data_IF_887784453725
#
_entry.id   IF_887784453725
#
_cell.length_a   1.000
_cell.length_b   1.000
_cell.length_c   1.000
_cell.angle_alpha   90.00
_cell.angle_beta   90.00
_cell.angle_gamma   90.00
#
_symmetry.space_group_name_H-M   'P 1'
#
loop_
_entity.id
_entity.type
_entity.pdbx_description
1 polymer ?
#
# COMPACT_ATOMS: atom_id res chain seq x y z
N UNK A 1 26.81 69.52 -16.13
CA UNK A 1 26.44 68.19 -14.77
C UNK A 1 25.56 67.66 -15.91
N UNK A 2 25.53 66.28 -16.33
CA UNK A 2 24.54 65.65 -16.89
C UNK A 2 23.55 65.09 -16.09
N UNK A 3 22.09 64.52 -16.08
CA UNK A 3 21.55 64.33 -14.72
C UNK A 3 21.46 62.34 -15.43
N UNK A 4 21.89 61.22 -14.67
CA UNK A 4 21.70 60.11 -15.24
C UNK A 4 20.53 59.45 -14.77
N UNK A 5 19.85 59.24 -16.28
CA UNK A 5 18.24 58.20 -15.93
C UNK A 5 18.82 57.21 -15.75
N UNK A 6 18.37 56.79 -14.50
CA UNK A 6 18.61 54.78 -13.89
C UNK A 6 17.23 54.58 -14.31
N UNK A 7 17.28 53.58 -15.82
CA UNK A 7 15.86 52.78 -15.99
C UNK A 7 16.40 51.64 -14.78
N UNK A 8 15.14 51.39 -14.13
CA UNK A 8 14.64 50.33 -13.32
C UNK A 8 14.08 49.19 -14.50
N UNK A 9 14.92 48.42 -14.40
CA UNK A 9 14.24 47.06 -14.65
C UNK A 9 13.39 46.22 -14.12
N UNK A 10 12.18 46.46 -13.76
CA UNK A 10 11.29 45.54 -13.53
C UNK A 10 11.29 44.27 -14.08
N UNK A 11 12.37 43.12 -13.38
CA UNK A 11 12.20 41.63 -13.41
C UNK A 11 10.70 41.38 -12.60
N UNK A 12 9.80 41.04 -13.72
CA UNK A 12 8.37 40.42 -13.18
C UNK A 12 9.15 38.69 -12.92
N UNK A 13 9.38 38.52 -11.86
CA UNK A 13 9.59 36.77 -11.08
C UNK A 13 7.92 36.69 -11.40
N UNK A 14 7.84 35.58 -12.12
CA UNK A 14 6.39 34.53 -12.76
C UNK A 14 6.88 33.44 -11.32
N UNK A 15 5.91 33.61 -10.61
CA UNK A 15 5.52 32.89 -9.57
C UNK A 15 4.98 31.59 -10.25
N UNK A 16 5.63 30.93 -10.37
CA UNK A 16 5.18 29.33 -10.88
C UNK A 16 4.45 28.92 -9.94
N UNK A 17 3.06 29.09 -9.77
CA UNK A 17 1.82 29.28 -8.80
C UNK A 17 1.36 28.03 -9.55
N UNK A 18 1.63 26.98 -8.95
CA UNK A 18 1.23 25.51 -9.34
C UNK A 18 -0.07 25.90 -9.37
N UNK A 19 -0.48 24.91 -10.96
CA UNK A 19 -2.03 24.92 -10.96
C UNK A 19 -2.20 24.29 -9.98
N UNK A 20 -3.63 24.69 -9.19
CA UNK A 20 -4.62 23.55 -7.81
C UNK A 20 -4.92 22.45 -8.99
N UNK A 21 -5.43 21.57 -8.50
CA UNK A 21 -5.97 20.33 -8.75
C UNK A 21 -7.62 20.24 -9.26
N UNK A 22 -7.57 20.31 -10.79
CA UNK A 22 -9.07 20.20 -11.29
C UNK A 22 -9.78 19.54 -10.75
N UNK A 23 -10.98 19.80 -10.66
CA UNK A 23 -12.44 19.76 -9.77
C UNK A 23 -13.60 18.85 -10.65
N UNK A 24 -13.57 17.63 -10.82
CA UNK A 24 -14.74 16.95 -11.23
C UNK A 24 -16.12 17.57 -11.04
N UNK A 25 -16.41 18.22 -9.82
CA UNK A 25 -17.67 18.77 -9.35
C UNK A 25 -17.76 20.20 -10.37
N UNK A 26 -16.87 20.56 -10.73
CA UNK A 26 -16.84 21.92 -11.14
C UNK A 26 -17.30 22.16 -12.89
N UNK A 27 -16.52 21.11 -13.51
CA UNK A 27 -17.18 20.81 -14.98
C UNK A 27 -16.47 19.04 -15.27
N UNK A 28 -16.74 19.15 -16.39
CA UNK A 28 -16.29 17.07 -16.43
C UNK A 28 -15.36 17.50 -17.04
N UNK A 29 -14.12 15.72 -16.57
CA UNK A 29 -12.96 15.46 -17.09
C UNK A 29 -13.28 14.43 -17.69
N UNK A 30 -12.45 14.84 -19.04
CA UNK A 30 -12.68 13.79 -20.23
C UNK A 30 -11.22 13.12 -20.52
N UNK A 31 -10.94 11.71 -20.22
CA UNK A 31 -9.77 11.59 -20.96
C UNK A 31 -10.08 10.60 -22.57
N UNK A 32 -9.57 11.37 -23.64
CA UNK A 32 -10.05 11.18 -24.94
C UNK A 32 -9.04 10.41 -25.74
N UNK A 33 -9.68 9.26 -26.03
CA UNK A 33 -8.46 8.27 -27.35
C UNK A 33 -7.41 7.31 -26.73
N UNK A 34 -8.30 7.23 -25.03
CA UNK A 34 -7.17 6.17 -24.06
C UNK A 34 -7.32 4.57 -24.19
N UNK A 35 -6.47 3.96 -23.90
CA UNK A 35 -6.42 2.68 -23.45
C UNK A 35 -6.48 2.52 -22.11
N UNK A 36 -7.92 1.71 -22.18
CA UNK A 36 -8.22 1.08 -20.76
C UNK A 36 -8.06 -0.09 -19.92
N UNK A 37 -7.54 -0.54 -19.30
CA UNK A 37 -7.54 -1.51 -18.41
C UNK A 37 -8.42 -1.73 -16.80
N UNK A 38 -9.23 -2.22 -17.37
CA UNK A 38 -10.62 -1.87 -16.80
C UNK A 38 -10.28 -2.63 -15.26
N UNK A 39 -9.90 -3.58 -14.99
CA UNK A 39 -9.31 -4.44 -13.82
C UNK A 39 -10.49 -5.53 -13.52
N UNK A 40 -11.80 -5.57 -14.29
CA UNK A 40 -12.79 -6.76 -14.37
C UNK A 40 -12.52 -7.82 -15.04
N UNK A 41 -11.73 -7.71 -15.80
CA UNK A 41 -11.06 -8.38 -16.85
C UNK A 41 -9.70 -8.60 -17.59
N UNK A 42 -8.95 -9.62 -17.74
CA UNK A 42 -7.24 -9.20 -18.27
C UNK A 42 -8.07 -8.67 -19.64
N UNK A 43 -7.92 -7.48 -20.16
CA UNK A 43 -8.15 -7.25 -21.62
C UNK A 43 -7.47 -5.36 -21.43
N UNK A 44 -7.06 -4.87 -22.52
CA UNK A 44 -7.15 -3.75 -23.03
C UNK A 44 -8.03 -2.90 -23.47
N UNK A 45 -9.26 -2.24 -23.70
CA UNK A 45 -9.97 -1.44 -23.85
C UNK A 45 -9.38 -0.30 -24.57
N UNK A 46 -9.15 -0.47 -26.25
CA UNK A 46 -8.27 0.76 -27.11
C UNK A 46 -9.19 1.54 -27.54
N UNK A 47 -8.46 3.12 -27.64
CA UNK A 47 -9.41 3.66 -28.32
C UNK A 47 -10.66 3.97 -27.17
N UNK A 48 -10.72 4.61 -26.37
CA UNK A 48 -12.26 5.33 -25.63
C UNK A 48 -12.08 6.48 -25.31
N UNK A 49 -13.32 6.95 -25.06
CA UNK A 49 -12.98 7.91 -24.13
C UNK A 49 -14.02 7.60 -22.81
N UNK A 50 -13.37 8.11 -21.75
CA UNK A 50 -13.80 8.16 -20.13
C UNK A 50 -14.24 9.52 -19.46
N UNK A 51 -15.47 9.18 -19.15
CA UNK A 51 -15.87 11.25 -18.73
C UNK A 51 -16.28 10.26 -17.09
N UNK A 52 -15.55 11.50 -16.34
CA UNK A 52 -15.92 11.67 -15.02
C UNK A 52 -16.29 12.85 -14.24
N UNK A 53 -17.46 13.07 -13.73
CA UNK A 53 -18.08 14.10 -13.08
C UNK A 53 -18.75 13.22 -11.35
N UNK A 54 -18.11 14.70 -10.62
CA UNK A 54 -18.70 14.77 -9.14
C UNK A 54 -17.86 13.52 -8.46
N UNK A 55 -16.24 13.50 -8.98
CA UNK A 55 -15.76 11.60 -8.36
C UNK A 55 -16.66 10.76 -9.12
N UNK A 56 -17.16 10.77 -9.86
CA UNK A 56 -17.74 9.27 -10.46
C UNK A 56 -17.34 9.36 -12.24
N UNK A 57 -17.27 7.82 -12.66
CA UNK A 57 -17.44 7.47 -13.79
C UNK A 57 -18.28 7.74 -14.90
N UNK A 58 -18.79 8.75 -15.14
CA UNK A 58 -19.93 8.76 -15.80
C UNK A 58 -20.39 8.36 -17.29
N UNK A 59 -19.41 8.03 -18.09
CA UNK A 59 -19.25 7.20 -19.15
C UNK A 59 -18.26 6.81 -19.17
N UNK A 60 -18.27 5.40 -20.44
CA UNK A 60 -17.10 4.95 -21.15
C UNK A 60 -17.87 4.23 -21.95
N UNK A 61 -16.93 4.68 -23.35
CA UNK A 61 -17.00 3.80 -24.53
C UNK A 61 -16.13 4.12 -25.29
N UNK A 62 -16.70 3.74 -26.86
CA UNK A 62 -15.67 3.76 -28.11
C UNK A 62 -15.64 5.10 -28.23
N UNK A 63 -13.99 5.97 -28.57
CA UNK A 63 -14.05 7.54 -28.77
C UNK A 63 -14.87 7.56 -30.07
N UNK A 64 -15.01 8.92 -29.88
CA UNK A 64 -16.30 9.90 -31.24
C UNK A 64 -17.52 9.16 -30.79
N UNK A 65 -17.87 8.10 -29.62
CA UNK A 65 -19.02 7.71 -29.59
C UNK A 65 -19.75 8.37 -27.89
N UNK A 66 -18.67 8.52 -27.60
CA UNK A 66 -19.01 9.32 -25.61
C UNK A 66 -19.13 10.90 -25.98
N UNK A 67 -20.26 11.20 -25.26
CA UNK A 67 -20.56 12.70 -25.84
C UNK A 67 -20.19 12.83 -24.18
N UNK A 68 -20.12 14.44 -24.00
CA UNK A 68 -19.23 14.94 -23.03
C UNK A 68 -19.51 16.82 -23.54
N UNK A 69 -19.65 17.53 -22.06
CA UNK A 69 -20.64 18.95 -22.34
C UNK A 69 -19.05 19.71 -22.65
N UNK A 70 -19.61 20.93 -23.52
CA UNK A 70 -18.73 21.91 -24.53
C UNK A 70 -17.43 22.76 -23.23
N UNK A 71 -17.76 22.63 -21.75
CA UNK A 71 -16.83 23.32 -21.33
C UNK A 71 -16.28 21.80 -19.87
N UNK A 72 -16.22 20.87 -20.43
CA UNK A 72 -15.20 19.28 -19.87
C UNK A 72 -13.99 20.12 -20.24
N UNK A 73 -13.02 19.52 -19.32
CA UNK A 73 -11.24 19.57 -19.37
C UNK A 73 -11.46 18.04 -20.22
N UNK A 74 -10.61 18.71 -21.50
CA UNK A 74 -10.22 17.22 -22.15
C UNK A 74 -8.96 17.26 -22.23
N UNK A 75 -8.42 15.83 -21.62
CA UNK A 75 -7.30 15.80 -21.69
C UNK A 75 -7.42 14.67 -23.19
N UNK A 76 -6.14 14.41 -23.85
CA UNK A 76 -5.83 13.79 -24.95
C UNK A 76 -4.79 13.06 -24.20
N UNK A 77 -5.19 11.36 -24.28
CA UNK A 77 -4.94 10.13 -23.57
C UNK A 77 -4.48 9.66 -24.77
N UNK A 78 -4.02 10.03 -25.75
CA UNK A 78 -4.03 8.90 -27.19
C UNK A 78 -2.56 8.39 -27.23
N UNK A 79 -2.32 6.87 -27.22
CA UNK A 79 -1.37 6.10 -26.80
C UNK A 79 -1.32 5.55 -25.20
N UNK A 80 -1.82 6.42 -24.24
CA UNK A 80 -1.54 6.24 -22.87
C UNK A 80 -2.42 5.48 -22.54
N UNK A 81 -2.50 4.62 -20.78
CA UNK A 81 -3.25 3.58 -20.57
C UNK A 81 -4.13 4.38 -19.05
N UNK A 82 -5.24 3.83 -19.24
CA UNK A 82 -5.87 4.84 -17.83
C UNK A 82 -6.37 3.57 -16.96
N UNK A 83 -6.04 3.45 -15.76
CA UNK A 83 -6.12 2.17 -14.80
C UNK A 83 -6.83 2.52 -13.52
N UNK A 84 -7.69 1.92 -12.96
CA UNK A 84 -7.82 1.53 -11.34
C UNK A 84 -7.01 2.72 -10.51
N UNK A 85 -7.03 3.54 -9.87
CA UNK A 85 -6.32 3.82 -8.33
C UNK A 85 -5.56 2.69 -7.73
N UNK A 86 -4.10 3.21 -7.32
CA UNK A 86 -3.83 1.83 -6.42
C UNK A 86 -3.89 1.72 -5.17
N UNK A 87 -4.15 0.84 -4.19
CA UNK A 87 -4.45 0.58 -2.41
C UNK A 87 -2.85 0.04 -2.29
N UNK A 88 -2.69 0.81 -1.04
CA UNK A 88 -1.58 0.21 -0.31
C UNK A 88 -2.00 0.24 0.93
N UNK A 89 -2.47 -1.10 1.26
CA UNK A 89 -2.87 -1.73 2.58
C UNK A 89 -2.10 -2.28 3.83
N UNK A 90 -0.94 -1.95 3.54
CA UNK A 90 0.16 -1.99 4.63
C UNK A 90 1.19 -0.72 4.66
N UNK A 91 0.15 0.57 5.06
CA UNK A 91 0.92 1.87 5.33
C UNK A 91 1.33 2.51 7.10
N UNK A 92 2.93 2.72 7.28
CA UNK A 92 2.75 3.29 8.26
C UNK A 92 2.90 4.89 8.27
N UNK A 93 1.63 5.87 8.38
CA UNK A 93 1.17 6.85 8.78
C UNK A 93 2.41 7.31 10.08
N UNK A 94 2.82 7.92 9.90
CA UNK A 94 3.42 8.53 11.54
C UNK A 94 2.68 8.46 12.66
N UNK A 95 2.82 7.56 13.66
CA UNK A 95 1.93 7.29 14.78
C UNK A 95 2.01 8.38 16.22
N UNK A 96 2.30 10.14 15.82
CA UNK A 96 2.91 10.32 16.81
C UNK A 96 1.24 11.94 16.58
N UNK A 97 1.85 12.82 17.68
CA UNK A 97 0.70 13.65 17.45
C UNK A 97 0.83 14.83 16.57
N UNK A 98 2.06 15.31 15.86
CA UNK A 98 2.24 16.15 14.83
C UNK A 98 1.72 15.65 13.25
N UNK A 99 0.74 16.32 12.71
CA UNK A 99 0.06 15.89 11.63
C UNK A 99 1.03 16.33 10.70
N UNK A 100 1.77 17.40 10.62
CA UNK A 100 2.76 17.72 9.07
C UNK A 100 3.33 16.77 8.51
N UNK A 101 4.03 15.74 9.53
CA UNK A 101 4.60 14.83 8.96
C UNK A 101 4.03 13.70 8.06
N UNK A 102 2.62 13.40 8.76
CA UNK A 102 1.65 12.71 8.46
C UNK A 102 0.94 12.87 6.99
N UNK A 103 0.47 14.16 6.69
CA UNK A 103 0.58 14.80 5.60
C UNK A 103 1.98 14.93 4.69
N UNK A 104 2.45 14.25 4.94
CA UNK A 104 3.97 14.67 3.59
C UNK A 104 3.62 13.28 3.45
N UNK A 105 3.56 12.43 4.46
CA UNK A 105 3.35 10.61 3.77
C UNK A 105 2.33 10.67 2.95
N UNK A 106 1.57 10.69 3.10
CA UNK A 106 0.18 10.64 2.53
C UNK A 106 -0.08 11.70 1.12
N UNK A 107 0.72 12.50 1.03
CA UNK A 107 0.49 13.03 -0.26
C UNK A 107 1.94 12.93 -0.92
N UNK A 108 2.97 11.99 -0.31
CA UNK A 108 3.74 11.11 -0.98
C UNK A 108 3.20 9.96 -1.74
N UNK A 109 2.36 9.22 -0.91
CA UNK A 109 1.41 8.14 -1.50
C UNK A 109 0.50 8.37 -2.88
N UNK A 110 -0.36 9.81 -2.19
CA UNK A 110 -1.24 10.22 -3.48
C UNK A 110 -0.25 11.04 -5.12
N UNK A 111 0.63 11.45 -4.93
CA UNK A 111 1.39 11.57 -6.10
C UNK A 111 2.08 10.20 -7.12
N UNK A 112 2.32 9.51 -6.47
CA UNK A 112 2.52 8.08 -6.35
C UNK A 112 1.25 7.10 -7.32
N UNK A 113 0.36 8.05 -7.34
CA UNK A 113 -0.93 6.95 -8.37
C UNK A 113 -1.72 6.42 -6.94
N UNK A 114 -1.30 6.09 -5.63
CA UNK A 114 -2.06 5.43 -4.95
C UNK A 114 -2.89 6.21 -4.24
N UNK A 115 -4.44 5.90 -4.29
CA UNK A 115 -5.82 6.64 -3.87
C UNK A 115 -6.35 5.84 -2.49
N UNK A 116 -5.94 4.86 -2.44
CA UNK A 116 -6.51 4.14 -1.05
C UNK A 116 -5.18 3.52 -0.14
N UNK A 117 -5.31 3.73 1.28
CA UNK A 117 -4.52 3.58 1.90
C UNK A 117 -4.87 2.87 3.15
N UNK A 118 -4.47 1.57 3.57
CA UNK A 118 -4.71 1.09 5.18
C UNK A 118 -3.12 1.28 6.09
N UNK A 119 -3.64 1.98 7.05
CA UNK A 119 -2.54 3.01 8.08
C UNK A 119 -2.57 1.34 9.12
N UNK A 120 -1.38 0.54 9.00
CA UNK A 120 -1.03 -0.28 10.05
C UNK A 120 -0.62 -0.43 11.39
N UNK A 121 -0.02 1.18 11.89
CA UNK A 121 -0.27 1.63 13.15
C UNK A 121 -1.00 2.68 13.78
N UNK A 122 -2.05 2.53 13.99
CA UNK A 122 -2.77 3.42 14.64
C UNK A 122 -2.41 4.05 15.52
N UNK A 123 -2.59 5.80 15.34
CA UNK A 123 -3.13 6.89 16.37
C UNK A 123 -4.07 7.45 16.33
N UNK A 124 -4.64 8.23 17.59
CA UNK A 124 -5.87 9.49 17.79
C UNK A 124 -5.70 10.32 16.47
N UNK A 125 -4.98 10.54 16.25
CA UNK A 125 -4.44 11.52 15.47
C UNK A 125 -4.70 11.10 14.00
N UNK A 126 -4.77 9.99 13.26
CA UNK A 126 -5.06 9.22 12.24
C UNK A 126 -6.55 9.48 11.86
N UNK A 127 -7.73 9.48 13.22
CA UNK A 127 -8.58 9.46 12.75
C UNK A 127 -8.90 10.97 12.48
N UNK A 128 -8.35 11.89 13.35
CA UNK A 128 -8.55 12.98 12.72
C UNK A 128 -8.79 14.00 11.19
N UNK A 129 -6.80 13.10 11.18
CA UNK A 129 -6.09 13.29 9.49
C UNK A 129 -7.51 12.40 8.64
N UNK A 130 -8.07 11.39 8.83
CA UNK A 130 -8.82 10.63 7.75
C UNK A 130 -10.39 11.96 7.85
N UNK A 131 -10.99 12.73 8.70
CA UNK A 131 -11.98 13.29 9.00
C UNK A 131 -11.03 14.23 7.71
N UNK A 132 -10.12 15.06 7.96
CA UNK A 132 -9.85 16.50 7.21
C UNK A 132 -9.92 15.88 5.67
N UNK A 133 -9.01 14.36 5.34
CA UNK A 133 -9.36 13.98 3.86
C UNK A 133 -10.47 13.84 3.69
N UNK A 134 -11.54 13.26 4.33
CA UNK A 134 -13.00 13.38 3.71
C UNK A 134 -13.89 14.46 3.34
N UNK A 135 -13.26 15.48 4.26
CA UNK A 135 -13.76 17.14 3.69
C UNK A 135 -12.86 17.42 2.82
N UNK A 136 -11.79 17.19 2.13
CA UNK A 136 -11.19 18.08 1.39
C UNK A 136 -10.12 18.82 1.61
N UNK A 137 -10.00 19.17 2.81
CA UNK A 137 -9.22 19.84 3.01
C UNK A 137 -7.47 19.20 3.10
N UNK A 138 -7.49 17.57 2.88
CA UNK A 138 -5.80 17.47 2.90
C UNK A 138 -6.00 16.72 1.24
N UNK A 139 -5.57 16.73 0.11
CA UNK A 139 -5.44 15.68 -0.79
C UNK A 139 -4.67 14.83 -0.36
N UNK A 140 -5.22 13.59 -0.02
CA UNK A 140 -4.67 12.37 -0.32
C UNK A 140 -5.17 11.30 -0.44
N UNK A 141 -4.77 9.85 -0.44
CA UNK A 141 -5.61 8.90 -0.70
C UNK A 141 -6.48 8.65 0.29
N UNK A 142 -7.86 7.66 0.06
CA UNK A 142 -8.84 7.23 1.11
C UNK A 142 -8.36 6.35 2.83
N UNK A 143 -7.84 7.01 3.17
CA UNK A 143 -7.58 6.76 4.44
C UNK A 143 -8.39 5.61 5.68
N UNK A 144 -7.98 4.47 4.94
CA UNK A 144 -8.61 3.56 6.37
C UNK A 144 -7.30 3.49 7.12
N UNK A 145 -7.94 3.01 8.46
CA UNK A 145 -6.82 2.48 10.04
C UNK A 145 -7.19 2.13 10.49
N UNK A 146 -6.09 1.07 11.18
CA UNK A 146 -5.99 0.51 12.55
C UNK A 146 -6.21 1.43 13.40
N UNK A 147 -6.41 0.16 14.43
CA UNK A 147 -6.09 1.36 15.90
C UNK A 147 -4.98 1.12 16.11
N UNK A 148 -4.48 1.57 17.30
CA UNK A 148 -3.09 0.97 18.37
C UNK A 148 -2.91 -0.07 18.67
N UNK A 149 -1.11 -0.56 18.15
CA UNK A 149 -1.10 -2.19 18.38
C UNK A 149 -1.58 -2.92 19.73
N UNK A 150 -2.16 -4.03 19.50
CA UNK A 150 -2.11 -4.88 20.24
C UNK A 150 -0.89 -5.98 20.14
N UNK A 151 -0.14 -5.93 21.50
CA UNK A 151 1.10 -6.99 21.18
C UNK A 151 0.99 -7.24 22.85
N UNK A 152 2.39 -7.35 22.99
CA UNK A 152 3.10 -8.60 24.08
C UNK A 152 2.61 -7.08 25.73
N UNK A 153 3.22 -6.34 24.89
CA UNK A 153 3.64 -5.00 25.72
C UNK A 153 1.79 -4.09 26.32
N UNK A 154 1.36 -4.10 24.99
CA UNK A 154 0.71 -2.75 25.33
C UNK A 154 -1.13 -3.82 26.05
N UNK A 155 -0.90 -5.12 25.74
CA UNK A 155 -2.29 -5.72 26.29
C UNK A 155 -1.68 -6.31 27.52
N UNK A 156 -1.93 -6.12 28.57
CA UNK A 156 -1.59 -6.53 30.02
C UNK A 156 -2.07 -7.86 30.26
N UNK A 157 -3.72 -7.97 30.27
CA UNK A 157 -4.35 -8.96 30.37
C UNK A 157 -5.13 -9.47 29.03
N UNK A 158 -6.01 -10.65 29.40
CA UNK A 158 -7.51 -11.07 28.77
C UNK A 158 -8.36 -9.93 28.52
N UNK A 159 -8.69 -9.48 29.79
CA UNK A 159 -9.68 -8.39 30.20
C UNK A 159 -9.17 -7.40 29.19
N UNK A 160 -8.21 -6.74 29.46
CA UNK A 160 -7.78 -5.68 28.76
C UNK A 160 -7.74 -5.78 27.31
N UNK A 161 -7.53 -6.43 26.96
CA UNK A 161 -7.39 -6.92 25.34
C UNK A 161 -8.80 -6.80 24.76
N UNK A 162 -9.92 -7.22 25.45
CA UNK A 162 -11.34 -6.87 25.60
C UNK A 162 -11.61 -6.05 25.62
N UNK A 163 -11.30 -5.19 26.22
CA UNK A 163 -11.48 -3.41 26.83
C UNK A 163 -11.00 -2.82 25.87
N UNK A 164 -9.46 -3.42 25.43
CA UNK A 164 -9.04 -2.56 23.86
C UNK A 164 -10.09 -2.48 22.66
N UNK A 165 -10.60 -3.49 22.34
CA UNK A 165 -11.06 -3.83 21.41
C UNK A 165 -12.71 -2.64 21.19
N UNK A 166 -13.10 -2.57 22.42
CA UNK A 166 -14.20 -1.89 22.16
C UNK A 166 -14.09 -0.66 22.80
N UNK A 167 -12.93 0.28 23.00
CA UNK A 167 -12.44 1.16 23.12
C UNK A 167 -12.17 1.77 21.32
N UNK A 168 -11.31 1.33 21.07
CA UNK A 168 -11.15 0.91 19.61
C UNK A 168 -11.95 0.89 18.23
N UNK A 169 -12.70 -0.17 18.76
CA UNK A 169 -14.15 0.46 17.99
C UNK A 169 -15.23 1.58 18.12
N UNK A 170 -15.14 1.41 19.31
CA UNK A 170 -15.76 2.92 19.71
C UNK A 170 -15.15 4.52 19.28
N UNK A 171 -14.29 4.00 19.18
CA UNK A 171 -13.33 5.41 18.56
C UNK A 171 -13.33 5.86 17.45
N UNK A 172 -13.89 4.42 16.43
CA UNK A 172 -14.26 4.44 15.00
C UNK A 172 -13.14 4.00 14.13
N UNK A 173 -12.14 3.26 14.64
CA UNK A 173 -11.13 2.44 14.17
C UNK A 173 -11.71 1.53 12.77
N UNK A 174 -11.04 1.39 12.06
CA UNK A 174 -11.78 0.64 10.52
C UNK A 174 -11.43 -1.10 11.18
N UNK A 175 -10.16 -0.95 11.67
CA UNK A 175 -9.77 -2.62 11.91
C UNK A 175 -9.08 -2.43 13.22
N UNK A 176 -8.16 -3.66 13.69
CA UNK A 176 -7.02 -3.69 15.03
C UNK A 176 -6.03 -4.64 14.24
N UNK A 177 -4.90 -3.88 14.64
CA UNK A 177 -3.65 -4.34 14.38
C UNK A 177 -2.59 -4.79 15.88
N UNK A 178 -2.86 -6.47 14.82
CA UNK A 178 -1.87 -7.04 16.32
C UNK A 178 -0.65 -7.40 15.58
N UNK A 179 0.12 -7.34 16.49
CA UNK A 179 1.77 -7.34 16.61
C UNK A 179 2.16 -8.44 17.74
N UNK A 180 3.23 -9.23 17.61
CA UNK A 180 4.01 -10.42 18.17
C UNK A 180 3.69 -9.96 20.06
N UNK A 181 4.29 -11.20 20.47
CA UNK A 181 4.43 -11.20 21.83
C UNK A 181 3.13 -11.49 22.85
N UNK A 182 1.59 -11.35 21.81
CA UNK A 182 0.62 -11.98 22.68
C UNK A 182 0.42 -13.48 23.08
N UNK A 183 0.19 -13.81 24.06
CA UNK A 183 0.12 -15.14 24.57
C UNK A 183 -1.83 -15.11 23.97
N UNK A 184 -1.94 -17.12 24.11
CA UNK A 184 -3.27 -17.39 23.42
C UNK A 184 -4.22 -16.78 24.43
N UNK A 185 -4.36 -16.41 25.53
CA UNK A 185 -5.30 -16.24 26.26
C UNK A 185 -5.76 -14.83 26.13
N UNK A 186 -4.46 -14.27 25.91
CA UNK A 186 -4.97 -12.79 25.53
C UNK A 186 -5.36 -12.42 23.84
N UNK A 187 -4.66 -13.44 23.14
CA UNK A 187 -5.39 -13.16 21.55
C UNK A 187 -6.77 -13.74 22.01
N UNK A 188 -6.80 -15.01 22.49
CA UNK A 188 -8.49 -15.66 22.09
C UNK A 188 -9.29 -14.39 22.98
N UNK A 189 -9.25 -13.47 23.49
CA UNK A 189 -9.91 -12.46 24.31
C UNK A 189 -10.44 -11.59 23.21
N UNK A 190 -9.29 -11.19 22.62
CA UNK A 190 -9.45 -10.36 21.57
C UNK A 190 -10.39 -10.52 20.53
N UNK A 191 -10.11 -11.70 19.94
CA UNK A 191 -10.48 -12.34 19.41
C UNK A 191 -12.19 -12.47 19.63
N UNK A 192 -12.38 -12.92 20.19
CA UNK A 192 -13.78 -12.95 20.75
C UNK A 192 -14.64 -11.86 20.79
N UNK A 193 -14.33 -10.51 21.52
CA UNK A 193 -14.28 -9.36 21.67
C UNK A 193 -14.47 -8.87 20.41
N UNK A 194 -13.92 -9.16 19.33
CA UNK A 194 -13.67 -8.41 18.11
C UNK A 194 -14.76 -8.59 16.60
N UNK A 195 -15.32 -10.04 16.87
CA UNK A 195 -15.92 -11.09 16.88
C UNK A 195 -17.68 -10.39 17.34
N UNK A 196 -17.59 -10.25 18.77
CA UNK A 196 -18.72 -9.61 19.19
C UNK A 196 -19.09 -8.02 18.61
N UNK A 197 -18.28 -7.20 19.10
CA UNK A 197 -18.06 -5.85 18.23
C UNK A 197 -18.34 -5.63 16.99
N UNK A 198 -18.17 -6.82 15.90
CA UNK A 198 -17.91 -6.49 14.67
C UNK A 198 -17.14 -5.99 14.02
N UNK A 199 -15.91 -5.48 14.17
CA UNK A 199 -14.41 -5.42 13.99
C UNK A 199 -13.54 -6.21 13.33
N UNK A 200 -13.00 -6.20 12.07
CA UNK A 200 -11.84 -7.43 11.74
C UNK A 200 -10.71 -6.81 12.29
N UNK A 201 -9.61 -7.48 12.61
CA UNK A 201 -8.21 -7.67 13.05
C UNK A 201 -7.48 -8.02 11.80
N UNK A 202 -6.24 -7.67 11.77
CA UNK A 202 -5.04 -8.08 11.24
C UNK A 202 -3.65 -7.85 11.55
N UNK A 203 -2.46 -7.82 11.03
CA UNK A 203 -1.30 -7.91 11.16
C UNK A 203 -0.40 -9.11 10.95
N UNK A 204 0.51 -8.90 12.25
CA UNK A 204 1.21 -10.46 12.41
C UNK A 204 0.64 -11.48 12.86
N UNK A 205 1.47 -12.52 12.96
CA UNK A 205 0.61 -13.83 13.76
C UNK A 205 1.96 -13.95 14.87
N UNK A 206 1.30 -13.31 16.12
CA UNK A 206 2.48 -13.73 17.41
C UNK A 206 2.75 -15.31 17.61
N UNK A 207 4.23 -15.34 17.12
CA UNK A 207 4.70 -16.81 17.80
C UNK A 207 4.07 -17.65 18.61
N UNK A 208 3.70 -17.30 19.76
CA UNK A 208 3.05 -17.78 21.32
C UNK A 208 1.20 -18.38 20.49
N UNK A 209 0.66 -17.75 19.19
CA UNK A 209 -0.68 -18.11 19.11
C UNK A 209 -0.59 -19.11 18.14
N UNK A 210 0.21 -18.68 16.94
CA UNK A 210 0.83 -19.86 15.68
C UNK A 210 -0.41 -19.27 14.92
N UNK A 211 0.11 -19.61 13.54
CA UNK A 211 -1.01 -19.17 12.14
C UNK A 211 -1.95 -20.17 12.05
N UNK A 212 -2.72 -21.05 12.39
CA UNK A 212 -3.46 -22.04 12.47
C UNK A 212 -4.61 -21.74 13.45
N UNK A 213 -4.45 -20.97 14.38
CA UNK A 213 -5.20 -20.45 15.62
C UNK A 213 -5.69 -18.91 14.93
N UNK A 214 -4.52 -18.09 14.39
CA UNK A 214 -4.70 -16.68 13.49
C UNK A 214 -6.26 -17.11 12.21
N UNK A 215 -5.72 -18.19 11.69
CA UNK A 215 -7.10 -18.66 10.58
C UNK A 215 -7.91 -18.86 11.19
N UNK A 216 -8.09 -19.60 12.22
CA UNK A 216 -9.81 -20.62 12.87
C UNK A 216 -10.31 -19.19 13.70
N UNK A 217 -9.79 -18.47 14.17
CA UNK A 217 -10.32 -17.31 14.75
C UNK A 217 -10.76 -15.97 13.64
N UNK A 218 -10.28 -16.28 12.38
CA UNK A 218 -10.67 -15.26 11.37
C UNK A 218 -10.00 -14.19 11.22
N UNK A 219 -8.84 -14.48 11.59
CA UNK A 219 -8.24 -12.85 10.65
C UNK A 219 -8.44 -12.41 9.62
N UNK A 220 -8.60 -11.04 9.32
CA UNK A 220 -9.44 -10.31 7.96
C UNK A 220 -8.61 -10.36 7.25
N UNK A 221 -6.67 -10.12 7.64
CA UNK A 221 -5.70 -10.40 6.42
C UNK A 221 -4.23 -10.71 7.35
N UNK A 222 -3.96 -11.86 6.88
CA UNK A 222 -2.34 -11.83 7.55
C UNK A 222 -1.03 -11.16 6.74
N UNK A 223 -0.45 -10.38 7.64
CA UNK A 223 0.42 -10.23 7.40
C UNK A 223 1.94 -10.25 7.14
N UNK A 224 3.08 -9.94 5.74
CA UNK A 224 4.41 -10.39 6.77
C UNK A 224 4.81 -12.26 5.99
N UNK A 225 3.70 -13.13 6.11
CA UNK A 225 3.94 -13.97 5.50
C UNK A 225 4.55 -14.59 7.04
N UNK A 226 5.07 -14.02 7.65
CA UNK A 226 6.19 -14.79 8.83
C UNK A 226 5.49 -15.87 9.57
N UNK A 227 4.42 -15.53 10.08
CA UNK A 227 3.67 -16.88 10.36
C UNK A 227 3.11 -18.11 9.44
N UNK A 228 3.61 -17.96 8.63
CA UNK A 228 3.09 -19.13 7.64
C UNK A 228 4.14 -19.90 7.34
N UNK A 229 5.63 -19.73 7.87
CA UNK A 229 6.74 -19.76 7.69
C UNK A 229 6.89 -20.81 8.90
N UNK A 230 6.71 -20.01 9.88
CA UNK A 230 7.04 -21.10 11.36
C UNK A 230 5.60 -21.77 11.55
N UNK A 231 4.60 -21.72 11.09
CA UNK A 231 3.27 -22.86 11.47
C UNK A 231 3.60 -24.22 10.08
N UNK A 232 4.86 -23.84 9.14
CA UNK A 232 4.88 -25.16 8.63
C UNK A 232 6.38 -25.94 8.99
N UNK A 233 7.27 -25.08 10.24
CA UNK A 233 8.18 -25.94 10.58
C UNK A 233 8.07 -27.36 11.47
N UNK A 234 8.67 -28.35 11.78
CA UNK A 234 8.41 -29.44 12.69
C UNK A 234 8.61 -28.90 13.98
N UNK A 235 7.56 -28.98 15.03
CA UNK A 235 8.47 -28.96 16.55
C UNK A 235 8.72 -27.55 16.69
N UNK A 236 7.97 -26.32 16.26
CA UNK A 236 7.78 -25.39 16.51
C UNK A 236 7.30 -25.11 17.37
N UNK A 237 6.96 -25.46 18.00
CA UNK A 237 6.28 -25.08 19.71
C UNK A 237 7.00 -25.84 20.74
N UNK A 238 8.01 -26.16 20.38
CA UNK A 238 9.50 -26.61 21.35
C UNK A 238 10.78 -24.96 21.06
N UNK A 239 10.00 -24.37 19.91
CA UNK A 239 11.25 -23.25 19.93
C UNK A 239 10.45 -22.18 21.04
N UNK A 240 11.54 -20.87 20.97
CA UNK A 240 11.41 -19.39 21.77
C UNK A 240 11.14 -19.04 19.97
N UNK A 241 10.50 -17.58 19.94
CA UNK A 241 10.25 -16.71 19.07
C UNK A 241 11.48 -16.12 18.72
N UNK A 242 12.65 -15.94 19.68
CA UNK A 242 13.65 -15.28 19.72
C UNK A 242 14.53 -16.28 18.37
N UNK A 243 14.28 -17.71 18.61
CA UNK A 243 15.10 -18.77 17.70
C UNK A 243 14.68 -18.46 16.32
N UNK A 244 13.38 -17.94 15.95
CA UNK A 244 12.64 -18.25 14.53
C UNK A 244 13.30 -17.13 13.72
N UNK A 245 14.07 -16.12 14.55
CA UNK A 245 14.57 -14.96 13.58
C UNK A 245 13.29 -13.65 13.22
N UNK A 246 13.73 -12.67 12.82
CA UNK A 246 12.89 -11.86 12.44
C UNK A 246 12.32 -12.31 11.16
N UNK A 247 10.39 -12.27 10.84
CA UNK A 247 9.79 -12.64 10.11
C UNK A 247 10.22 -14.63 9.65
N UNK A 248 10.37 -15.14 10.97
CA UNK A 248 10.73 -16.27 10.65
C UNK A 248 12.25 -16.69 9.77
N UNK A 249 12.86 -16.21 9.34
CA UNK A 249 14.44 -16.33 8.12
C UNK A 249 15.31 -16.94 9.22
N UNK A 250 15.64 -17.72 10.31
CA UNK A 250 16.49 -18.48 10.54
C UNK A 250 15.96 -19.86 10.67
N UNK A 251 14.40 -19.94 10.60
CA UNK A 251 13.89 -21.35 10.38
C UNK A 251 13.03 -21.82 9.39
N UNK A 252 12.81 -20.74 8.00
CA UNK A 252 12.70 -20.68 6.93
C UNK A 252 13.02 -22.61 6.33
N UNK A 253 14.51 -22.65 6.06
CA UNK A 253 14.41 -23.80 5.83
C UNK A 253 14.34 -25.05 6.16
N UNK A 254 14.15 -24.99 7.58
CA UNK A 254 13.35 -26.02 7.86
C UNK A 254 11.98 -26.40 8.03
N UNK A 255 11.22 -25.04 7.04
CA UNK A 255 9.89 -25.60 6.78
C UNK A 255 9.71 -26.40 6.10
N UNK A 256 8.42 -27.32 6.24
CA UNK A 256 7.94 -28.32 5.44
C UNK A 256 6.87 -27.68 4.48
N UNK A 257 7.69 -27.68 3.28
CA UNK A 257 6.71 -27.13 2.35
C UNK A 257 5.76 -28.07 1.68
N UNK A 258 5.88 -29.16 2.11
CA UNK A 258 4.38 -30.09 1.96
C UNK A 258 3.50 -29.64 2.40
N UNK A 259 3.26 -28.70 3.47
CA UNK A 259 2.04 -28.39 4.40
C UNK A 259 1.43 -26.97 3.42
N UNK A 260 1.59 -26.86 2.52
CA UNK A 260 1.28 -25.30 1.84
C UNK A 260 -0.05 -25.59 0.80
N UNK A 261 -0.23 -26.19 0.57
CA UNK A 261 -1.64 -27.04 0.39
C UNK A 261 -2.66 -26.82 1.81
N UNK A 262 -2.42 -27.52 2.91
CA UNK A 262 -3.16 -27.55 3.42
C UNK A 262 -3.09 -25.94 4.11
N UNK A 263 -2.19 -24.85 4.37
CA UNK A 263 -2.07 -23.68 4.71
C UNK A 263 -3.16 -23.02 3.59
N UNK A 264 -2.71 -23.02 2.95
CA UNK A 264 -3.38 -22.74 1.23
C UNK A 264 -5.25 -23.36 1.19
N UNK A 265 -6.02 -24.20 1.62
CA UNK A 265 -7.04 -24.75 1.98
C UNK A 265 -7.55 -23.91 2.89
N UNK A 266 -6.98 -23.74 4.43
CA UNK A 266 -7.20 -22.92 5.35
C UNK A 266 -7.12 -21.50 5.33
N UNK A 267 -6.49 -20.59 4.76
CA UNK A 267 -6.82 -19.22 4.13
C UNK A 267 -8.25 -19.50 3.54
N UNK A 268 -8.45 -20.57 2.18
CA UNK A 268 -9.46 -20.04 1.19
C UNK A 268 -11.06 -19.66 2.37
N UNK A 269 -10.80 -21.56 2.93
CA UNK A 269 -11.52 -21.79 3.53
C UNK A 269 -12.41 -20.42 4.76
N UNK A 270 -11.62 -19.91 5.55
CA UNK A 270 -11.88 -19.12 6.37
C UNK A 270 -11.80 -17.37 5.65
N UNK A 271 -11.59 -17.69 4.28
CA UNK A 271 -11.97 -16.14 3.59
C UNK A 271 -10.60 -15.35 4.12
N UNK A 272 -9.14 -15.55 4.66
CA UNK A 272 -8.25 -15.18 5.52
C UNK A 272 -7.59 -13.84 3.95
N UNK A 273 -7.34 -12.65 4.02
CA UNK A 273 -6.38 -12.64 2.77
C UNK A 273 -5.26 -12.35 3.46
N UNK A 274 -4.03 -11.74 2.48
CA UNK A 274 -2.96 -11.77 2.54
C UNK A 274 -1.84 -10.92 2.03
N UNK A 275 -1.32 -9.85 2.73
CA UNK A 275 -0.26 -8.97 2.24
C UNK A 275 1.13 -9.07 2.32
N UNK A 276 1.46 -9.34 1.15
CA UNK A 276 2.88 -10.10 1.50
C UNK A 276 3.79 -9.10 2.17
N UNK A 277 3.65 -8.40 1.64
CA UNK A 277 5.16 -7.05 2.56
C UNK A 277 6.51 -7.52 1.29
N UNK A 278 6.45 -8.09 0.80
CA UNK A 278 7.61 -8.90 -0.47
C UNK A 278 9.01 -7.86 -0.58
N UNK A 279 8.72 -6.66 -0.95
CA UNK A 279 9.49 -5.25 -0.86
C UNK A 279 10.17 -5.24 0.47
N UNK A 280 9.99 -5.48 1.59
CA UNK A 280 10.69 -5.35 2.60
C UNK A 280 11.18 -6.31 2.99
N UNK A 281 11.08 -7.44 2.67
CA UNK A 281 12.28 -8.91 2.75
C UNK A 281 12.90 -8.66 1.38
N UNK A 282 12.69 -8.16 0.41
CA UNK A 282 13.88 -8.34 -0.35
C UNK A 282 14.80 -6.91 0.12
N UNK A 283 14.16 -5.96 0.34
CA UNK A 283 15.34 -4.61 0.35
C UNK A 283 15.91 -5.15 2.04
N UNK A 284 15.18 -5.44 2.69
CA UNK A 284 16.45 -5.50 4.14
C UNK A 284 16.54 -6.32 4.38
N UNK A 285 16.35 -8.16 3.84
CA UNK A 285 16.67 -9.21 4.32
C UNK A 285 17.53 -10.32 3.23
N UNK A 286 17.20 -9.81 1.81
CA UNK A 286 17.72 -10.39 0.73
C UNK A 286 19.26 -9.82 0.86
N UNK A 287 19.75 -10.72 0.39
CA UNK A 287 21.84 -10.02 -0.03
C UNK A 287 22.06 -10.10 -1.58
N UNK A 288 21.00 -9.71 -1.83
CA UNK A 288 20.74 -9.20 -3.53
C UNK A 288 21.31 -8.14 -3.93
N UNK A 289 21.43 -6.82 -3.34
CA UNK A 289 21.39 -5.64 -3.03
C UNK A 289 22.14 -4.69 -1.33
N UNK A 290 23.07 -4.63 -1.37
CA UNK A 290 23.50 -3.79 -0.56
C UNK A 290 23.10 -2.61 0.07
N UNK A 291 23.19 -2.38 1.36
CA UNK A 291 22.87 -0.80 2.08
C UNK A 291 23.44 0.35 1.02
N UNK A 292 24.18 0.18 0.64
CA UNK A 292 24.87 1.34 -0.27
C UNK A 292 24.59 1.59 -1.41
N UNK A 293 23.88 0.21 -2.32
CA UNK A 293 23.06 0.02 -3.08
C UNK A 293 21.60 0.78 -2.93
N UNK A 294 21.14 0.56 -2.18
CA UNK A 294 19.69 1.43 -1.52
C UNK A 294 20.17 2.76 -1.00
N UNK A 295 21.28 3.02 -0.87
CA UNK A 295 21.65 4.83 -0.14
C UNK A 295 21.35 5.35 -1.27
N UNK A 296 21.99 5.14 -2.67
CA UNK A 296 22.09 5.52 -3.96
C UNK A 296 20.50 5.66 -4.49
N UNK A 297 20.07 5.19 -4.18
CA UNK A 297 18.47 4.74 -4.49
C UNK A 297 17.82 6.21 -4.81
N UNK A 298 17.38 6.64 -6.20
CA UNK A 298 16.62 8.03 -6.38
C UNK A 298 15.39 8.44 -5.30
N UNK A 299 14.74 7.22 -4.87
CA UNK A 299 13.59 7.58 -4.11
C UNK A 299 14.01 7.93 -2.53
N UNK A 300 15.36 8.07 -2.21
CA UNK A 300 15.55 8.11 -0.67
C UNK A 300 15.69 9.50 -0.60
N UNK A 301 15.84 10.58 -1.58
CA UNK A 301 15.66 11.81 -1.55
C UNK A 301 14.40 12.33 -0.76
N UNK A 302 13.24 11.69 -0.60
CA UNK A 302 11.89 11.52 -0.02
C UNK A 302 12.52 11.66 1.45
N UNK A 303 13.33 10.92 2.33
CA UNK A 303 13.09 10.45 3.61
C UNK A 303 14.60 10.90 3.82
N UNK A 304 14.10 11.70 5.50
CA UNK A 304 15.91 12.45 6.38
C UNK A 304 16.53 11.28 6.52
N UNK A 305 17.43 12.45 6.25
CA UNK A 305 18.55 11.63 6.16
C UNK A 305 19.32 10.77 7.59
N UNK A 306 18.85 11.45 8.37
CA UNK A 306 18.51 10.05 9.70
C UNK A 306 18.14 9.05 9.66
N UNK A 307 16.59 9.36 9.45
CA UNK A 307 16.39 7.55 8.47
C UNK A 307 16.95 6.91 7.56
N UNK A 308 17.38 7.00 6.05
CA UNK A 308 18.36 6.77 5.67
C UNK A 308 19.38 5.76 6.33
N UNK A 309 19.97 6.73 7.31
CA UNK A 309 21.43 5.93 8.26
C UNK A 309 20.75 5.26 9.20
N UNK A 310 19.73 5.03 9.47
CA UNK A 310 18.93 4.09 10.24
C UNK A 310 18.51 2.94 9.51
N UNK A 311 17.98 3.13 8.36
CA UNK A 311 17.82 2.26 7.48
C UNK A 311 19.56 0.73 7.04
N UNK A 312 19.94 1.87 6.85
CA UNK A 312 21.51 1.69 6.69
C UNK A 312 21.94 0.42 7.60
N UNK A 313 22.16 1.28 9.01
CA UNK A 313 22.76 0.87 10.28
C UNK A 313 21.55 -0.07 10.22
N UNK A 314 20.58 -0.75 10.08
CA UNK A 314 19.14 -1.41 10.61
C UNK A 314 19.84 -3.37 9.59
N UNK A 315 20.09 -2.77 8.01
CA UNK A 315 20.26 -3.64 7.04
C UNK A 315 21.59 -4.54 7.36
N UNK A 316 22.65 -3.34 7.74
CA UNK A 316 24.28 -3.65 8.09
C UNK A 316 24.29 -4.62 9.66
N UNK A 317 23.33 -4.07 10.49
CA UNK A 317 23.36 -5.10 11.86
C UNK A 317 22.92 -6.50 11.54
N UNK A 318 21.83 -6.87 10.74
CA UNK A 318 20.98 -8.12 10.16
C UNK A 318 22.15 -8.52 9.47
N UNK A 319 22.71 -8.30 8.31
CA UNK A 319 23.74 -8.81 7.60
C UNK A 319 24.92 -9.33 8.45
N UNK A 320 25.40 -8.60 9.67
CA UNK A 320 26.97 -8.77 10.42
C UNK A 320 26.41 -9.73 11.19
N UNK A 321 24.77 -10.24 11.67
CA UNK A 321 25.06 -11.19 12.74
C UNK A 321 25.12 -12.47 12.29
N UNK A 322 25.57 -13.01 13.61
CA UNK A 322 26.60 -14.47 13.68
C UNK A 322 25.86 -15.75 12.77
N UNK A 323 24.32 -15.41 12.92
CA UNK A 323 23.20 -16.39 12.70
C UNK A 323 22.90 -16.30 11.19
N UNK A 324 23.12 -14.93 10.09
CA UNK A 324 23.12 -14.25 9.29
C UNK A 324 23.77 -15.47 7.88
N UNK A 325 23.04 -15.83 6.88
CA UNK A 325 23.78 -16.65 6.12
C UNK A 325 24.03 -16.38 4.44
N UNK A 326 23.97 -15.56 4.29
CA UNK A 326 23.79 -15.72 2.67
C UNK A 326 22.79 -16.62 1.53
N UNK A 327 22.81 -17.94 1.92
CA UNK A 327 22.63 -19.35 1.08
C UNK A 327 21.09 -19.28 1.74
N UNK A 328 20.94 -19.16 3.33
CA UNK A 328 19.43 -19.19 3.77
C UNK A 328 18.65 -18.16 3.43
N UNK A 329 19.41 -16.70 3.50
CA UNK A 329 18.38 -15.68 3.05
C UNK A 329 18.05 -15.42 1.89
N UNK A 330 18.89 -16.41 1.03
CA UNK A 330 18.53 -16.47 -0.43
C UNK A 330 17.54 -17.05 -0.45
N UNK A 331 17.33 -18.43 0.66
CA UNK A 331 16.46 -19.31 0.36
C UNK A 331 14.79 -19.22 1.10
N UNK A 332 15.05 -18.30 2.58
CA UNK A 332 13.83 -17.84 2.93
C UNK A 332 13.40 -16.68 1.81
N UNK A 333 13.87 -15.57 0.76
CA UNK A 333 13.38 -14.81 -0.33
C UNK A 333 12.62 -16.04 -1.22
N UNK A 334 13.21 -16.82 -1.44
CA UNK A 334 12.34 -18.06 -2.63
C UNK A 334 11.31 -18.31 -1.60
N UNK A 335 11.50 -18.88 -0.93
CA UNK A 335 10.25 -19.66 -0.19
C UNK A 335 8.92 -18.16 0.06
N UNK A 336 9.23 -17.40 0.51
CA UNK A 336 8.15 -16.57 -0.05
C UNK A 336 7.41 -16.21 -0.78
N UNK A 337 8.25 -15.98 -2.12
CA UNK A 337 7.72 -16.03 -3.77
C UNK A 337 6.82 -16.86 -3.58
N UNK A 338 7.49 -18.55 -3.57
CA UNK A 338 6.76 -19.42 -3.65
C UNK A 338 5.44 -19.38 -3.14
N UNK A 339 5.26 -19.09 -1.52
CA UNK A 339 3.80 -18.90 -0.88
C UNK A 339 3.09 -17.97 -1.57
N UNK A 340 3.62 -16.78 -2.16
CA UNK A 340 2.81 -15.57 -2.70
C UNK A 340 2.29 -16.24 -4.50
N UNK A 341 2.94 -17.22 -5.06
CA UNK A 341 2.65 -17.60 -5.82
C UNK A 341 0.93 -18.70 -5.84
N UNK A 342 2.10 -19.11 -4.97
CA UNK A 342 0.83 -20.47 -4.54
C UNK A 342 -0.60 -20.04 -4.25
N UNK A 343 -0.50 -18.93 -3.28
CA UNK A 343 -1.77 -17.96 -2.85
C UNK A 343 -2.52 -17.37 -4.18
N UNK A 344 -1.82 -17.36 -4.88
CA UNK A 344 -2.58 -16.35 -6.59
C UNK A 344 -2.91 -18.01 -7.00
N UNK A 345 -2.17 -18.80 -7.57
CA UNK A 345 -2.40 -19.61 -8.43
C UNK A 345 -3.67 -20.73 -7.80
N UNK A 346 -3.86 -20.32 -6.23
CA UNK A 346 -5.59 -21.09 -5.75
C UNK A 346 -6.39 -20.19 -5.32
N UNK A 347 -6.40 -19.10 -5.70
CA UNK A 347 -7.19 -18.08 -5.65
C UNK A 347 -7.37 -17.63 -3.72
N UNK A 348 -6.68 -17.78 -3.08
CA UNK A 348 -6.42 -16.89 -2.12
C UNK A 348 -5.81 -15.28 -2.32
N UNK A 349 -6.67 -14.96 -1.58
CA UNK A 349 -6.95 -12.85 -1.67
C UNK A 349 -5.57 -12.50 -1.16
N UNK A 350 -4.57 -11.94 -2.37
CA UNK A 350 -3.62 -11.24 -1.93
C UNK A 350 -4.24 -9.23 -1.87
N UNK A 351 -3.27 -8.91 -1.44
CA UNK A 351 -3.40 -7.68 -1.22
C UNK A 351 -1.85 -6.71 -1.57
N UNK A 352 -2.34 -5.38 -1.80
CA UNK A 352 -0.89 -4.91 -2.43
C UNK A 352 -0.50 -4.25 -1.34
N UNK A 353 1.02 -4.35 -0.57
CA UNK A 353 1.15 -3.35 0.57
C UNK A 353 2.69 -3.89 0.67
N UNK A 354 3.53 -2.64 1.13
CA UNK A 354 4.69 -2.65 1.09
C UNK A 354 5.75 -2.56 2.91
N UNK A 355 4.42 -1.85 3.11
CA UNK A 355 5.24 -1.38 4.67
C UNK A 355 5.57 -0.33 4.66
N UNK A 356 5.83 0.67 3.83
CA UNK A 356 5.87 2.10 3.76
C UNK A 356 5.57 2.63 4.46
N UNK A 357 6.36 4.33 5.10
CA UNK A 357 7.83 3.56 5.36
C UNK A 357 8.03 2.65 6.60
N UNK A 358 9.31 1.86 5.87
CA UNK A 358 10.32 0.92 6.64
C UNK A 358 11.25 1.13 5.91
N UNK A 359 12.46 0.13 6.25
CA UNK A 359 13.96 0.08 5.70
C UNK A 359 13.66 -0.04 4.40
N UNK A 360 14.21 0.99 3.45
CA UNK A 360 14.39 1.16 2.40
C UNK A 360 13.28 1.38 1.73
N UNK A 361 12.12 1.27 1.99
CA UNK A 361 11.02 1.60 1.54
C UNK A 361 10.27 2.85 1.96
N UNK A 362 10.29 4.01 1.25
CA UNK A 362 10.02 5.25 0.61
C UNK A 362 7.96 5.23 0.08
N UNK A 363 7.51 5.85 0.70
CA UNK A 363 6.23 6.35 0.79
C UNK A 363 5.48 6.37 -0.63
N UNK A 364 4.92 5.34 -1.42
CA UNK A 364 4.10 5.58 -3.13
C UNK A 364 4.91 4.82 -3.78
N UNK A 365 6.52 4.90 -3.94
CA UNK A 365 7.63 4.50 -4.77
C UNK A 365 7.31 3.05 -4.45
N UNK A 366 7.99 2.78 -3.27
CA UNK A 366 7.81 1.35 -3.00
C UNK A 366 6.35 0.19 -2.80
N UNK A 367 5.64 1.19 -3.21
CA UNK A 367 3.97 0.42 -3.65
C UNK A 367 4.16 -0.10 -5.05
N UNK A 368 5.10 0.79 -5.95
CA UNK A 368 5.29 -0.08 -7.17
C UNK A 368 6.57 -0.81 -7.48
N UNK A 369 7.19 -0.78 -6.37
CA UNK A 369 8.24 -1.91 -5.69
C UNK A 369 7.85 -3.14 -5.57
N UNK A 370 6.48 -3.42 -4.45
CA UNK A 370 6.24 -4.41 -4.26
C UNK A 370 5.48 -5.15 -5.60
N UNK A 371 4.39 -4.23 -6.58
CA UNK A 371 4.27 -4.85 -7.91
C UNK A 371 5.16 -5.65 -8.96
N UNK A 372 6.37 -5.21 -8.72
CA UNK A 372 7.64 -5.56 -9.19
C UNK A 372 8.06 -7.28 -8.58
N UNK A 373 8.21 -7.12 -7.37
CA UNK A 373 8.45 -8.21 -6.63
C UNK A 373 7.06 -9.34 -6.56
N UNK A 374 5.89 -9.12 -6.60
CA UNK A 374 5.06 -10.12 -6.95
C UNK A 374 4.99 -10.50 -8.16
N UNK A 375 5.52 -9.91 -9.54
CA UNK A 375 5.85 -10.49 -10.45
C UNK A 375 7.39 -11.67 -10.78
N UNK A 376 8.00 -11.12 -9.85
CA UNK A 376 9.22 -11.77 -9.53
C UNK A 376 8.79 -13.18 -8.55
N UNK A 377 7.69 -13.00 -7.80
CA UNK A 377 7.08 -14.45 -7.42
C UNK A 377 5.99 -15.14 -8.42
N UNK A 378 6.14 -14.71 -9.80
CA UNK A 378 5.63 -15.64 -10.69
C UNK A 378 4.03 -15.30 -11.00
N UNK A 379 3.66 -13.83 -10.49
CA UNK A 379 2.34 -13.22 -10.73
C UNK A 379 2.09 -12.63 -12.20
N UNK A 380 1.41 -13.03 -12.78
CA UNK A 380 1.40 -11.69 -14.41
C UNK A 380 1.18 -10.14 -13.87
N UNK A 381 1.48 -9.17 -14.65
CA UNK A 381 1.69 -7.78 -14.09
C UNK A 381 0.12 -7.89 -13.95
N UNK A 382 -1.34 -8.48 -14.54
CA UNK A 382 -2.27 -8.01 -14.57
C UNK A 382 -2.63 -8.90 -13.21
N UNK A 383 -1.98 -9.84 -12.50
CA UNK A 383 -2.65 -10.64 -11.37
C UNK A 383 -1.60 -9.36 -10.59
N UNK A 384 -1.22 -8.63 -10.69
CA UNK A 384 0.10 -8.09 -9.77
C UNK A 384 -0.99 -6.65 -9.42
N UNK A 385 -0.87 -6.58 -10.51
CA UNK A 385 -2.26 -5.01 -10.50
C UNK A 385 -3.56 -5.33 -9.73
N UNK A 386 -4.18 -6.52 -10.04
CA UNK A 386 -5.45 -6.82 -9.11
C UNK A 386 -5.25 -6.81 -7.74
N UNK A 387 -3.72 -7.09 -7.20
CA UNK A 387 -3.80 -6.59 -5.72
C UNK A 387 -4.28 -5.35 -4.94
N UNK A 388 -3.69 -4.55 -5.84
CA UNK A 388 -3.60 -3.29 -5.25
C UNK A 388 -4.97 -2.55 -6.03
N UNK A 389 -6.05 -3.04 -6.67
CA UNK A 389 -7.30 -2.40 -7.28
C UNK A 389 -8.42 -3.28 -6.99
N UNK A 390 -8.85 -4.29 -7.70
CA UNK A 390 -10.38 -4.96 -7.80
C UNK A 390 -10.56 -5.50 -6.14
N UNK A 391 -9.45 -6.57 -5.59
CA UNK A 391 -8.80 -7.01 -4.84
C UNK A 391 -9.45 -6.04 -3.55
N UNK A 392 -9.07 -4.93 -3.44
CA UNK A 392 -9.09 -4.16 -2.33
C UNK A 392 -10.27 -3.73 -2.24
N UNK A 393 -11.19 -3.59 -2.98
CA UNK A 393 -12.49 -3.20 -3.34
C UNK A 393 -13.38 -4.31 -2.58
N UNK A 394 -12.61 -5.42 -3.10
CA UNK A 394 -13.89 -6.73 -2.44
C UNK A 394 -13.27 -6.75 -1.39
N UNK A 395 -12.06 -6.46 -1.03
CA UNK A 395 -11.80 -6.49 0.85
C UNK A 395 -12.50 -5.62 1.53
N UNK A 396 -12.15 -4.50 1.32
CA UNK A 396 -13.09 -3.32 1.98
C UNK A 396 -14.96 -3.66 1.85
N UNK A 397 -15.16 -4.30 0.92
CA UNK A 397 -16.77 -4.41 0.78
C UNK A 397 -16.91 -3.38 -0.35
N UNK A 398 -16.14 -2.86 -1.15
CA UNK A 398 -16.87 -1.19 -1.50
C UNK A 398 -17.40 -1.92 -2.91
N UNK A 399 -18.76 -1.34 -3.22
CA UNK A 399 -19.36 -2.19 -4.54
C UNK A 399 -19.21 -1.48 -5.60
N UNK A 400 -18.68 0.00 -6.02
CA UNK A 400 -18.29 0.99 -6.83
C UNK A 400 -16.63 1.36 -6.89
N UNK A 401 -15.63 0.20 -6.90
CA UNK A 401 -13.89 0.53 -6.74
C UNK A 401 -13.69 -0.46 -7.58
N UNK A 402 -12.48 0.30 -7.90
CA UNK A 402 -11.28 -0.73 -8.14
C UNK A 402 -11.17 -1.38 -9.47
N UNK A 403 -11.95 -0.85 -9.91
CA UNK A 403 -12.05 -0.18 -11.96
C UNK A 403 -12.51 0.08 -12.74
N UNK A 404 -11.93 0.12 -13.73
CA UNK A 404 -12.71 1.54 -14.58
C UNK A 404 -14.17 0.72 -15.05
N UNK A 405 -15.22 1.54 -14.31
CA UNK A 405 -16.50 0.96 -15.02
C UNK A 405 -17.53 2.37 -14.63
N UNK A 406 -18.14 2.88 -15.64
CA UNK A 406 -19.56 3.44 -15.24
C UNK A 406 -20.11 3.48 -14.06
N UNK A 407 -20.47 4.46 -13.41
CA UNK A 407 -20.68 4.42 -12.07
C UNK A 407 -19.77 4.05 -10.55
N UNK A 408 -18.34 4.23 -11.18
CA UNK A 408 -17.51 3.88 -10.58
C UNK A 408 -16.80 5.14 -10.05
N UNK A 409 -16.05 5.04 -8.69
CA UNK A 409 -15.39 6.35 -8.35
C UNK A 409 -14.72 6.21 -9.38
N UNK A 410 -14.36 8.00 -9.69
CA UNK A 410 -13.79 8.40 -10.94
C UNK A 410 -11.58 7.80 -9.79
N UNK A 411 -11.66 7.16 -8.81
CA UNK A 411 -9.87 7.16 -8.17
C UNK A 411 -8.84 6.13 -9.58
N UNK A 412 -8.01 7.16 -10.41
CA UNK A 412 -7.76 6.66 -11.87
C UNK A 412 -6.29 7.17 -11.66
N UNK A 413 -5.39 6.50 -12.20
CA UNK A 413 -4.28 6.90 -12.93
C UNK A 413 -4.01 6.79 -14.39
N UNK A 414 -3.85 7.81 -15.01
CA UNK A 414 -2.83 7.82 -16.36
C UNK A 414 -1.89 7.66 -16.35
N UNK A 415 -1.06 6.45 -17.57
CA UNK A 415 0.23 5.94 -17.38
C UNK A 415 0.49 6.10 -18.68
N UNK A 416 1.83 6.87 -19.14
CA UNK A 416 2.12 6.93 -20.30
C UNK A 416 2.72 5.57 -21.45
N UNK A 417 2.23 4.47 -20.51
CA UNK A 417 2.88 3.26 -21.21
C UNK A 417 2.36 1.91 -20.58
N UNK A 418 2.10 1.14 -21.34
CA UNK A 418 1.23 -0.16 -20.94
C UNK A 418 1.58 -0.80 -19.64
N UNK A 419 1.18 -0.90 -18.55
CA UNK A 419 1.66 -1.70 -17.22
C UNK A 419 1.79 -3.24 -17.30
N UNK A 420 0.52 -4.18 -18.66
CA UNK A 420 0.17 -5.21 -18.52
C UNK A 420 2.20 -5.92 -19.57
N UNK A 421 2.54 -5.21 -20.23
CA UNK A 421 4.01 -5.64 -20.76
C UNK A 421 4.77 -5.42 -19.98
N UNK A 422 5.31 -4.29 -18.99
CA UNK A 422 6.21 -4.14 -18.09
C UNK A 422 5.76 -3.21 -16.98
N UNK A 423 5.38 -4.29 -15.84
CA UNK A 423 4.63 -3.53 -14.38
C UNK A 423 5.73 -2.52 -13.89
N UNK A 424 6.56 -2.09 -14.34
CA UNK A 424 7.52 -0.83 -14.46
C UNK A 424 6.88 0.65 -14.28
N UNK A 425 5.72 0.07 -15.82
CA UNK A 425 5.61 1.23 -16.41
C UNK A 425 4.13 2.11 -15.47
N UNK A 426 3.58 1.13 -14.32
CA UNK A 426 3.36 2.16 -13.20
C UNK A 426 3.88 3.19 -12.59
N UNK A 427 5.39 3.41 -12.87
CA UNK A 427 5.80 4.75 -12.38
C UNK A 427 5.59 5.25 -13.43
N UNK A 428 5.23 5.15 -14.75
CA UNK A 428 5.20 6.40 -15.68
C UNK A 428 3.77 6.52 -16.04
N UNK A 429 3.88 7.59 -14.77
CA UNK A 429 2.81 8.87 -14.37
C UNK A 429 2.30 9.86 -15.12
N UNK A 430 1.03 10.02 -15.87
CA UNK A 430 0.61 11.45 -16.29
C UNK A 430 0.12 12.12 -15.60
N UNK A 431 -0.80 11.76 -15.05
CA UNK A 431 -1.43 11.99 -13.98
C UNK A 431 -2.21 11.27 -13.01
N UNK A 432 -3.13 11.96 -11.79
CA UNK A 432 -3.40 10.84 -11.04
C UNK A 432 -5.17 11.59 -10.79
N UNK A 433 -5.82 10.75 -10.62
CA UNK A 433 -7.32 11.16 -10.06
C UNK A 433 -7.98 10.68 -8.82
N UNK A 434 -7.81 11.43 -7.42
CA UNK A 434 -8.18 11.14 -6.55
C UNK A 434 -10.29 11.53 -5.68
N UNK A 435 -10.81 10.59 -6.15
CA UNK A 435 -11.77 11.14 -5.81
C UNK A 435 -12.80 12.17 -6.90
N UNK A 436 -12.65 13.30 -6.72
CA UNK A 436 -13.14 14.76 -7.87
C UNK A 436 -12.16 14.94 -8.34
N UNK A 437 -10.98 14.64 -7.65
CA UNK A 437 -9.44 15.84 -7.82
C UNK A 437 -8.39 15.08 -8.75
N UNK A 438 -8.32 16.13 -10.14
CA UNK A 438 -7.28 15.53 -10.78
C UNK A 438 -5.80 16.35 -10.70
N UNK A 439 -5.00 15.76 -10.42
CA UNK A 439 -3.54 16.29 -10.62
C UNK A 439 -2.80 15.65 -11.82
N UNK A 440 -2.40 16.89 -12.35
CA UNK A 440 -1.85 16.53 -13.98
C UNK A 440 -0.44 16.12 -13.13
N UNK A 441 0.18 16.15 -14.54
CA UNK A 441 1.97 15.54 -14.37
C UNK A 441 2.89 17.24 -14.11
N UNK A 442 2.61 18.54 -13.81
CA UNK A 442 2.73 19.37 -13.72
C UNK A 442 2.41 20.04 -12.06
N UNK A 443 1.27 19.50 -11.38
CA UNK A 443 1.26 19.40 -10.34
C UNK A 443 1.70 18.47 -9.15
N UNK A 444 1.52 16.90 -9.71
CA UNK A 444 2.96 16.18 -9.32
C UNK A 444 4.53 16.60 -9.13
N UNK A 445 4.80 16.90 -10.32
CA UNK A 445 6.38 17.11 -10.07
C UNK A 445 6.83 18.57 -9.20
N UNK A 446 5.50 19.18 -9.24
CA UNK A 446 5.53 20.57 -8.30
C UNK A 446 5.76 20.48 -6.32
N UNK A 447 4.50 19.04 -6.61
CA UNK A 447 4.47 18.23 -4.96
C UNK A 447 5.79 17.46 -4.78
N UNK A 448 6.14 16.37 -5.98
CA UNK A 448 7.28 16.07 -5.76
C UNK A 448 8.54 16.61 -4.90
N UNK A 449 8.72 18.20 -6.00
CA UNK A 449 9.70 19.11 -5.65
C UNK A 449 9.69 19.50 -3.91
N UNK A 450 8.84 19.56 -3.77
CA UNK A 450 8.15 20.28 -2.50
C UNK A 450 8.63 19.23 -1.23
N UNK A 451 7.77 18.10 -1.70
CA UNK A 451 8.31 16.81 -0.74
C UNK A 451 9.81 16.48 -0.53
N UNK A 452 10.69 16.58 -1.59
CA UNK A 452 12.50 16.52 -0.91
C UNK A 452 12.88 16.59 0.21
N UNK A 453 13.24 15.77 0.94
CA UNK A 453 14.06 16.31 2.00
C UNK A 453 15.54 17.11 2.03
N UNK A 454 15.83 17.74 2.66
CA UNK A 454 17.13 18.44 2.48
C UNK A 454 18.65 17.51 3.20
#
# INVERSE_FOLDING_TARGET
MRPLLVIAALMLASVLNAQQPVSSTSREIVFKDVNVIPMNDERVLTHQTVVTKNGLITALGADKKVKYGKDALVIDAAGKYLIPGLAEMHAHVPPIDDLAPMKEVVALFAVNGITTIRGMLGHPRHLELREMIRKGEVLAPHFYTTGPSFNGMSVTSPEEGAAMVRRQKQAGYDFLKLHPGLSRAKFDSIAAAAKKVGIPFAGHVSFGVGVWRAIDAGYSSIDHLDGFIEGMVPGIEKMVEQQTGLFGIFVAEKADTTQIPRLISALKRNNIWVVPTQSLAERWMSPTYTSDDFRVDPDMKYMKKETVEQWINSKNNFINNPEFNVTKATNFVKLRRKLIRECEKNGVGLLLGCDAPQIFNVPGFSTHNELEYLVLSGLTPYQALRTGTINVARYLDLKNAGAVRQGFVSDLILLNANPLTDIKQTRNIAGVMIGDKWMDKQFIDSELKRLVKQ
#
